data_IF_770047591046
#
_entry.id   IF_770047591046
#
_cell.length_a   1.000
_cell.length_b   1.000
_cell.length_c   1.000
_cell.angle_alpha   90.00
_cell.angle_beta   90.00
_cell.angle_gamma   90.00
#
_symmetry.space_group_name_H-M   'P 1'
#
loop_
_entity.id
_entity.type
_entity.pdbx_description
1 polymer ?
#
# COMPACT_ATOMS: atom_id res chain seq x y z
N UNK A 1 58.06 -23.58 22.85
CA UNK A 1 57.42 -24.22 23.35
C UNK A 1 55.97 -24.58 22.89
N UNK A 2 56.14 -25.80 22.53
CA UNK A 2 54.77 -26.37 22.25
C UNK A 2 53.99 -26.79 22.96
N UNK A 3 52.64 -26.28 23.04
CA UNK A 3 51.47 -27.71 23.68
C UNK A 3 50.34 -26.79 22.85
N UNK A 4 50.08 -28.15 21.73
CA UNK A 4 49.56 -29.22 21.58
C UNK A 4 48.30 -29.36 22.28
N UNK A 5 47.10 -29.35 22.17
CA UNK A 5 46.33 -30.27 22.85
C UNK A 5 44.90 -30.55 21.45
N UNK A 6 44.80 -31.80 21.15
CA UNK A 6 44.36 -32.75 20.30
C UNK A 6 42.75 -32.91 21.12
N UNK A 7 41.98 -33.45 20.43
CA UNK A 7 40.80 -33.47 21.22
C UNK A 7 40.71 -35.17 20.77
N UNK A 8 40.37 -36.38 21.72
CA UNK A 8 40.34 -37.52 21.35
C UNK A 8 39.06 -37.83 20.92
N UNK A 9 38.98 -38.76 20.05
CA UNK A 9 38.01 -39.60 19.19
C UNK A 9 38.27 -41.07 19.85
N UNK A 10 36.71 -41.17 20.26
CA UNK A 10 36.65 -43.00 20.61
C UNK A 10 35.31 -42.62 20.79
N UNK A 11 34.50 -44.08 20.60
CA UNK A 11 34.25 -45.00 19.69
C UNK A 11 32.63 -45.41 19.37
N UNK A 12 32.57 -46.30 18.44
CA UNK A 12 31.04 -46.46 17.87
C UNK A 12 30.60 -47.25 18.98
N UNK A 13 29.04 -46.97 19.04
CA UNK A 13 28.09 -48.09 19.34
C UNK A 13 26.43 -48.07 18.82
N UNK A 14 26.54 -48.93 17.89
CA UNK A 14 25.30 -49.45 17.25
C UNK A 14 24.35 -49.73 18.32
N UNK A 15 23.59 -49.24 18.17
CA UNK A 15 22.13 -50.23 18.72
C UNK A 15 20.68 -49.33 18.43
N UNK A 16 20.59 -49.40 16.96
CA UNK A 16 19.18 -50.51 16.70
C UNK A 16 17.87 -49.74 17.40
N UNK A 17 16.86 -49.01 15.88
CA UNK A 17 15.68 -48.28 16.05
C UNK A 17 14.87 -49.53 16.78
N UNK A 18 13.99 -48.91 17.21
CA UNK A 18 12.36 -49.73 17.66
C UNK A 18 11.91 -49.60 16.82
N UNK A 19 11.29 -50.97 15.84
CA UNK A 19 10.48 -50.69 14.96
C UNK A 19 9.28 -50.33 15.66
N UNK A 20 8.55 -49.73 14.82
CA UNK A 20 6.49 -49.17 15.47
C UNK A 20 5.90 -51.13 15.64
N UNK A 21 5.45 -50.97 16.34
CA UNK A 21 4.57 -51.95 16.77
C UNK A 21 3.37 -51.53 16.28
N UNK A 22 2.87 -52.99 15.27
CA UNK A 22 1.48 -52.94 14.57
C UNK A 22 0.23 -52.58 15.31
N UNK A 23 -0.75 -52.21 14.56
CA UNK A 23 -1.70 -51.95 15.25
C UNK A 23 -2.94 -53.08 15.92
N UNK A 24 -2.02 -53.25 17.16
CA UNK A 24 -2.99 -54.42 17.94
C UNK A 24 -4.58 -53.92 17.99
N UNK A 25 -5.71 -54.41 17.82
CA UNK A 25 -7.00 -54.65 17.73
C UNK A 25 -7.09 -54.38 19.11
N UNK A 26 -7.40 -53.20 19.79
CA UNK A 26 -8.14 -52.96 20.74
C UNK A 26 -9.57 -53.23 21.05
N UNK A 27 -10.29 -54.37 21.49
CA UNK A 27 -11.50 -54.02 21.50
C UNK A 27 -12.61 -53.25 22.36
N UNK A 28 -13.78 -52.87 22.19
CA UNK A 28 -14.60 -51.97 22.95
C UNK A 28 -15.02 -52.36 24.21
N UNK A 29 -14.07 -51.98 25.14
CA UNK A 29 -14.16 -51.22 26.64
C UNK A 29 -15.68 -50.97 26.87
N UNK A 30 -16.52 -52.08 27.02
CA UNK A 30 -17.77 -51.54 27.56
C UNK A 30 -18.05 -50.50 28.95
N UNK A 31 -17.92 -49.21 28.25
CA UNK A 31 -18.23 -48.05 29.82
C UNK A 31 -19.12 -48.59 30.45
N UNK A 32 -18.62 -48.82 31.43
CA UNK A 32 -19.65 -48.75 32.89
C UNK A 32 -20.03 -47.04 33.05
N UNK A 33 -21.35 -47.79 33.25
CA UNK A 33 -21.97 -46.27 33.25
C UNK A 33 -21.61 -45.45 34.79
N UNK A 34 -20.28 -44.76 35.25
CA UNK A 34 -19.90 -43.81 36.36
C UNK A 34 -21.05 -42.82 36.32
N UNK A 35 -21.33 -42.76 38.04
CA UNK A 35 -22.07 -41.52 38.76
C UNK A 35 -22.25 -40.09 37.79
N UNK A 36 -23.36 -39.94 37.13
CA UNK A 36 -23.56 -38.43 36.47
C UNK A 36 -22.67 -37.63 37.10
N UNK A 37 -20.89 -36.93 36.49
CA UNK A 37 -21.36 -35.60 36.27
C UNK A 37 -22.22 -34.84 36.21
N UNK A 38 -22.67 -34.17 37.30
CA UNK A 38 -23.49 -32.60 37.31
C UNK A 38 -22.91 -31.93 35.64
N UNK A 39 -23.60 -31.86 34.90
CA UNK A 39 -23.28 -30.92 33.23
C UNK A 39 -23.58 -29.78 33.77
N UNK A 40 -22.36 -29.02 34.52
CA UNK A 40 -22.15 -27.43 35.11
C UNK A 40 -21.81 -26.92 33.62
N UNK A 41 -23.09 -26.84 32.55
CA UNK A 41 -23.13 -25.65 31.90
C UNK A 41 -23.09 -24.47 32.66
N UNK A 42 -21.70 -24.00 32.56
CA UNK A 42 -21.43 -22.62 32.86
C UNK A 42 -21.98 -21.74 32.06
N UNK A 43 -22.80 -20.84 32.65
CA UNK A 43 -23.48 -19.79 32.21
C UNK A 43 -22.38 -18.68 31.07
N UNK A 44 -22.56 -19.03 29.77
CA UNK A 44 -22.03 -18.23 28.63
C UNK A 44 -22.20 -16.80 29.15
N UNK A 45 -21.40 -16.56 29.79
CA UNK A 45 -21.45 -14.83 30.44
C UNK A 45 -21.53 -13.77 29.15
N UNK A 46 -22.08 -12.48 29.62
CA UNK A 46 -22.70 -11.93 27.86
C UNK A 46 -21.40 -11.83 27.16
N UNK A 47 -21.93 -12.14 25.93
CA UNK A 47 -20.94 -12.25 24.63
C UNK A 47 -20.49 -10.97 24.88
N UNK A 48 -18.53 -10.50 24.75
CA UNK A 48 -17.83 -9.46 24.52
C UNK A 48 -18.73 -8.44 23.62
N UNK A 49 -19.55 -7.12 23.28
CA UNK A 49 -20.37 -7.12 22.73
C UNK A 49 -20.10 -6.43 21.62
N UNK A 50 -18.75 -6.32 21.19
CA UNK A 50 -18.27 -6.16 19.64
C UNK A 50 -16.81 -7.21 19.61
N UNK A 51 -16.64 -8.05 18.69
CA UNK A 51 -15.45 -9.26 18.44
C UNK A 51 -14.15 -8.81 18.03
N UNK A 52 -13.34 -8.70 18.01
CA UNK A 52 -11.32 -8.00 17.74
C UNK A 52 -11.88 -7.92 16.17
N UNK A 53 -12.24 -9.04 15.36
CA UNK A 53 -12.19 -8.89 13.87
C UNK A 53 -13.37 -7.64 13.57
N UNK A 54 -14.89 -7.90 14.37
CA UNK A 54 -15.74 -6.38 13.91
C UNK A 54 -14.58 -5.12 14.27
N UNK A 55 -14.11 -4.95 15.44
CA UNK A 55 -13.78 -3.66 15.60
C UNK A 55 -12.49 -3.34 15.09
N UNK A 56 -11.43 -4.38 13.98
CA UNK A 56 -10.43 -4.14 13.20
C UNK A 56 -10.88 -3.83 11.72
N UNK A 57 -12.50 -4.49 11.69
CA UNK A 57 -13.09 -4.45 10.32
C UNK A 57 -14.02 -2.74 10.17
N UNK A 58 -13.84 -2.19 11.31
CA UNK A 58 -14.52 -1.25 11.48
C UNK A 58 -13.48 0.32 11.24
N UNK A 59 -12.19 0.14 11.89
CA UNK A 59 -10.93 1.00 11.74
C UNK A 59 -10.50 1.13 10.44
N UNK A 60 -10.58 -0.23 9.65
CA UNK A 60 -9.69 -0.15 8.33
C UNK A 60 -10.84 0.68 7.85
N UNK A 61 -12.24 0.61 8.22
CA UNK A 61 -13.09 1.20 7.08
C UNK A 61 -13.19 2.71 7.13
N UNK A 62 -12.68 3.21 8.41
CA UNK A 62 -12.83 4.56 8.50
C UNK A 62 -11.87 5.63 8.99
N UNK A 63 -10.69 4.78 8.88
CA UNK A 63 -8.94 5.35 9.71
C UNK A 63 -9.00 6.42 8.40
N UNK A 64 -8.96 6.11 7.22
CA UNK A 64 -8.42 7.05 6.35
C UNK A 64 -9.68 8.27 5.75
N UNK A 65 -11.14 7.96 6.88
CA UNK A 65 -12.01 9.10 6.67
C UNK A 65 -11.42 10.19 7.57
N UNK A 66 -11.26 9.23 8.77
CA UNK A 66 -10.96 10.28 9.35
C UNK A 66 -9.51 11.13 9.83
N UNK A 67 -8.45 9.79 9.12
CA UNK A 67 -7.37 11.36 9.32
C UNK A 67 -7.41 12.49 8.09
N UNK A 68 -8.18 12.43 6.58
CA UNK A 68 -8.29 12.79 6.40
C UNK A 68 -9.11 14.05 6.22
N UNK A 69 -10.73 14.00 7.34
CA UNK A 69 -11.14 14.95 7.79
C UNK A 69 -10.35 15.75 9.18
N UNK A 70 -9.55 15.11 9.82
CA UNK A 70 -8.35 15.38 10.73
C UNK A 70 -7.79 16.70 10.22
N UNK A 71 -6.74 16.43 9.37
CA UNK A 71 -5.63 17.28 8.33
C UNK A 71 -6.51 17.99 7.47
N UNK A 72 -8.21 17.92 7.51
CA UNK A 72 -8.49 18.89 6.58
C UNK A 72 -9.05 20.30 7.30
N UNK A 73 -9.37 19.48 8.75
CA UNK A 73 -10.12 20.55 9.99
C UNK A 73 -8.50 21.27 10.50
N UNK A 74 -7.69 20.73 10.09
CA UNK A 74 -6.10 21.35 11.00
C UNK A 74 -5.98 22.52 10.15
N UNK A 75 -6.13 22.39 8.96
CA UNK A 75 -5.82 23.44 7.92
C UNK A 75 -6.86 24.51 7.88
N UNK A 76 -8.28 24.19 7.93
CA UNK A 76 -9.39 24.96 8.11
C UNK A 76 -9.14 25.71 9.17
N UNK A 77 -8.23 25.41 10.41
CA UNK A 77 -8.40 25.99 11.37
C UNK A 77 -7.32 27.32 11.44
N UNK A 78 -5.86 26.82 11.29
CA UNK A 78 -4.81 27.58 10.65
C UNK A 78 -5.11 28.59 9.81
N UNK A 79 -5.93 28.21 8.63
CA UNK A 79 -6.08 29.11 7.90
C UNK A 79 -7.15 30.37 8.07
N UNK A 80 -8.26 29.95 8.91
CA UNK A 80 -8.97 30.87 9.54
C UNK A 80 -8.42 31.64 10.37
N UNK A 81 -7.31 31.32 11.19
CA UNK A 81 -6.91 31.92 12.31
C UNK A 81 -5.55 32.87 11.76
N UNK A 82 -5.50 32.47 10.35
CA UNK A 82 -4.54 33.48 9.42
C UNK A 82 -4.86 34.92 9.25
N UNK A 83 -6.53 34.95 9.12
CA UNK A 83 -7.03 36.16 8.58
C UNK A 83 -7.51 37.27 9.95
N UNK A 84 -7.06 36.69 11.10
CA UNK A 84 -7.61 37.35 12.62
C UNK A 84 -5.59 37.71 12.76
N UNK A 85 -6.10 39.36 13.24
CA UNK A 85 -4.58 40.05 13.21
C UNK A 85 -4.60 39.51 15.01
N UNK A 86 -3.10 39.17 14.58
CA UNK A 86 -1.99 38.88 16.00
C UNK A 86 -3.06 37.45 16.49
N UNK A 87 -3.21 36.62 16.34
CA UNK A 87 -3.75 35.43 16.43
C UNK A 87 -3.00 34.02 16.69
N UNK A 88 -1.40 34.23 15.69
CA UNK A 88 -0.84 32.88 16.36
C UNK A 88 0.57 33.83 15.92
N UNK A 89 1.83 32.96 16.47
CA UNK A 89 3.15 32.75 16.18
C UNK A 89 3.36 32.36 15.32
N UNK A 90 2.85 31.61 14.70
CA UNK A 90 2.62 30.80 13.27
C UNK A 90 2.13 32.11 11.88
N UNK A 91 1.67 32.86 12.48
CA UNK A 91 1.28 34.06 11.07
C UNK A 91 2.70 34.96 10.83
N UNK A 92 3.31 35.66 12.01
CA UNK A 92 4.49 35.97 11.90
C UNK A 92 5.73 35.39 10.93
N UNK A 93 6.08 34.00 11.59
CA UNK A 93 6.84 33.69 10.68
C UNK A 93 6.68 32.99 9.17
N UNK A 94 5.27 32.97 9.16
CA UNK A 94 4.76 32.74 7.48
C UNK A 94 4.73 33.85 6.66
N UNK A 95 4.58 35.18 7.51
CA UNK A 95 4.84 36.04 6.83
C UNK A 95 6.22 36.56 6.16
N UNK A 96 7.08 36.50 7.25
CA UNK A 96 8.78 36.74 6.98
C UNK A 96 8.90 35.67 6.15
N UNK A 97 8.82 34.02 6.08
CA UNK A 97 9.15 33.33 5.13
C UNK A 97 8.87 34.20 3.72
N UNK A 98 7.79 34.73 3.38
CA UNK A 98 6.99 34.85 2.42
C UNK A 98 7.76 36.28 2.08
N UNK A 99 8.05 36.82 2.23
CA UNK A 99 8.92 38.23 2.39
C UNK A 99 10.30 38.26 1.85
N UNK A 100 11.00 36.66 2.66
CA UNK A 100 12.16 36.51 2.00
C UNK A 100 12.20 35.88 0.78
N UNK A 101 11.19 35.09 0.68
CA UNK A 101 11.18 33.98 -0.78
C UNK A 101 10.24 35.00 -2.12
N UNK A 102 10.12 36.61 -1.85
CA UNK A 102 9.65 36.96 -2.48
C UNK A 102 10.57 38.40 -2.94
N UNK A 103 11.84 38.46 -2.10
CA UNK A 103 12.89 39.51 -1.83
C UNK A 103 12.56 41.18 -1.65
N UNK A 104 11.15 40.57 -0.61
CA UNK A 104 10.44 41.96 -0.47
C UNK A 104 8.99 42.42 -1.23
N UNK A 105 9.24 41.52 -2.60
CA UNK A 105 8.35 42.60 -3.67
C UNK A 105 6.63 42.02 -3.23
N UNK A 106 6.60 41.10 -2.67
CA UNK A 106 5.26 40.86 -2.27
C UNK A 106 5.31 41.26 -1.05
N UNK A 107 4.15 42.27 -0.63
CA UNK A 107 3.44 42.59 0.53
C UNK A 107 2.84 41.93 1.60
N UNK A 108 3.29 41.46 2.71
CA UNK A 108 2.93 41.03 4.10
C UNK A 108 1.31 41.03 3.81
N UNK A 109 0.11 41.94 3.44
CA UNK A 109 -0.92 42.10 3.53
C UNK A 109 -1.54 41.59 2.16
N UNK A 110 -0.87 41.21 1.02
CA UNK A 110 -1.22 40.10 0.07
C UNK A 110 -1.13 38.61 0.19
N UNK A 111 0.00 38.72 0.90
CA UNK A 111 0.49 37.56 0.74
C UNK A 111 -0.12 36.20 2.40
N UNK A 112 -0.39 37.04 2.83
CA UNK A 112 -1.23 36.28 4.34
C UNK A 112 -2.40 36.37 4.03
N UNK A 113 -3.56 36.94 3.32
CA UNK A 113 -4.98 36.60 2.82
C UNK A 113 -5.05 35.33 2.16
N UNK A 114 -3.60 35.56 0.91
CA UNK A 114 -3.46 34.39 0.21
C UNK A 114 -3.41 32.89 0.07
N UNK A 115 -2.30 33.05 1.53
CA UNK A 115 -2.15 31.79 2.26
C UNK A 115 -3.18 31.59 3.16
N UNK A 116 -4.06 32.15 3.72
CA UNK A 116 -4.84 32.10 4.41
C UNK A 116 -6.07 31.20 3.61
N UNK A 117 -6.16 31.86 2.49
CA UNK A 117 -7.22 31.52 1.26
C UNK A 117 -6.42 30.23 0.79
N UNK A 118 -5.62 29.89 0.63
CA UNK A 118 -5.36 28.24 0.23
C UNK A 118 -5.27 27.49 1.55
N UNK A 119 -5.08 27.57 2.25
CA UNK A 119 -5.54 27.00 3.38
C UNK A 119 -6.45 26.74 3.34
N UNK A 120 -7.55 27.23 3.89
CA UNK A 120 -8.96 27.16 3.60
C UNK A 120 -9.43 26.31 2.69
N UNK A 121 -9.14 26.57 0.86
CA UNK A 121 -9.51 25.66 0.21
C UNK A 121 -8.99 24.29 0.15
N UNK A 122 -7.39 24.08 0.37
CA UNK A 122 -6.71 23.08 0.67
C UNK A 122 -7.84 21.71 2.09
N UNK A 123 -8.41 22.58 3.24
CA UNK A 123 -8.83 22.00 4.04
C UNK A 123 -10.50 21.59 3.70
N UNK A 124 -11.07 22.67 3.21
CA UNK A 124 -12.19 22.44 2.84
C UNK A 124 -12.39 21.48 2.18
N UNK A 125 -11.35 21.17 0.59
CA UNK A 125 -11.35 20.21 0.12
C UNK A 125 -11.15 18.60 0.55
N UNK A 126 -10.25 18.61 1.19
CA UNK A 126 -9.74 17.34 2.19
C UNK A 126 -10.82 17.19 2.93
N UNK A 127 -11.87 18.02 3.70
CA UNK A 127 -13.22 17.71 4.77
C UNK A 127 -13.85 17.37 3.67
N UNK A 128 -14.03 17.85 2.64
CA UNK A 128 -15.55 17.25 1.57
C UNK A 128 -15.10 16.28 0.82
N UNK A 129 -13.89 16.16 0.61
CA UNK A 129 -13.54 15.20 -0.97
C UNK A 129 -13.58 15.49 -2.29
N UNK A 130 -14.03 17.01 -2.16
CA UNK A 130 -14.06 17.14 -3.57
C UNK A 130 -12.69 17.34 -4.53
N UNK A 131 -12.94 17.29 -5.68
CA UNK A 131 -12.02 17.39 -6.01
C UNK A 131 -10.47 16.96 -5.68
N UNK A 132 -10.55 16.00 -4.77
CA UNK A 132 -9.61 15.42 -4.13
C UNK A 132 -7.76 15.14 -4.23
N UNK A 133 -7.98 14.82 -5.67
CA UNK A 133 -6.32 15.20 -6.21
C UNK A 133 -5.67 16.48 -6.61
N UNK A 134 -6.34 17.44 -6.84
CA UNK A 134 -6.28 18.55 -7.24
C UNK A 134 -6.02 19.37 -5.79
N UNK A 135 -6.54 18.99 -4.73
CA UNK A 135 -6.60 19.04 -3.23
C UNK A 135 -5.09 18.88 -2.35
N UNK A 136 -5.49 17.47 -2.76
CA UNK A 136 -3.97 16.72 -2.79
C UNK A 136 -2.49 17.30 -2.72
N UNK A 137 -2.80 17.25 -4.65
CA UNK A 137 -1.29 18.52 -5.38
C UNK A 137 -1.00 19.65 -4.58
N UNK A 138 -2.32 20.56 -3.98
CA UNK A 138 -2.23 21.89 -3.60
C UNK A 138 -1.43 21.51 -2.21
N UNK A 139 -1.93 20.18 -1.27
CA UNK A 139 -1.44 20.55 -0.10
C UNK A 139 -0.51 20.00 0.14
N UNK A 140 0.45 19.14 -1.00
CA UNK A 140 1.87 18.47 -1.13
C UNK A 140 2.42 20.06 -1.85
N UNK A 141 2.10 20.60 -2.37
CA UNK A 141 2.83 21.87 -2.61
C UNK A 141 3.20 22.95 -1.56
N UNK A 142 1.82 23.12 -0.87
CA UNK A 142 2.14 23.52 0.17
C UNK A 142 2.94 23.46 1.58
N UNK A 143 3.00 21.48 1.40
CA UNK A 143 3.68 21.37 2.62
C UNK A 143 5.07 21.66 2.19
N UNK A 144 5.65 21.25 0.29
CA UNK A 144 6.98 21.80 0.43
C UNK A 144 7.47 23.21 1.03
N UNK A 145 6.47 24.11 0.67
CA UNK A 145 6.56 25.42 0.62
C UNK A 145 7.21 25.49 2.16
N UNK A 146 5.90 25.31 3.37
CA UNK A 146 6.61 25.56 4.87
C UNK A 146 7.79 24.55 4.94
N UNK A 147 8.47 23.73 4.60
CA UNK A 147 9.59 23.10 4.87
C UNK A 147 10.56 24.17 4.14
N UNK A 148 10.72 25.22 3.04
CA UNK A 148 11.15 25.89 2.38
C UNK A 148 11.79 26.69 3.77
N UNK A 149 10.84 27.16 4.66
CA UNK A 149 11.50 27.92 5.65
C UNK A 149 12.25 27.76 6.37
N UNK A 150 12.87 26.02 6.71
CA UNK A 150 13.76 25.76 6.64
C UNK A 150 15.43 26.13 6.39
N UNK A 151 15.25 26.12 5.35
CA UNK A 151 16.76 27.02 4.59
C UNK A 151 16.13 28.17 4.53
N UNK A 152 15.79 29.26 4.25
CA UNK A 152 15.22 30.52 4.19
C UNK A 152 15.27 31.48 5.54
N UNK A 153 15.14 30.86 6.43
CA UNK A 153 15.28 31.21 7.94
C UNK A 153 15.65 30.60 8.87
N UNK A 154 17.30 30.32 8.47
CA UNK A 154 18.00 29.44 9.49
C UNK A 154 17.86 29.74 10.99
N UNK A 155 18.14 31.18 10.91
CA UNK A 155 18.27 31.75 12.38
C UNK A 155 16.86 31.88 13.05
N UNK A 156 16.26 31.71 12.64
CA UNK A 156 14.62 31.54 13.22
C UNK A 156 14.20 30.16 13.53
N UNK A 157 14.68 29.16 12.74
CA UNK A 157 14.36 27.57 12.82
C UNK A 157 15.60 26.74 13.52
N UNK A 158 16.98 27.36 13.80
CA UNK A 158 18.24 26.44 14.08
C UNK A 158 18.47 27.27 15.63
N UNK A 159 18.63 26.50 16.43
CA UNK A 159 19.19 27.34 17.62
C UNK A 159 20.73 27.11 17.50
N UNK A 160 21.82 27.58 16.90
CA UNK A 160 23.37 27.46 16.62
C UNK A 160 23.79 26.13 15.90
N UNK A 161 22.67 25.14 15.29
CA UNK A 161 23.10 23.57 15.12
C UNK A 161 22.11 23.34 14.38
N UNK A 162 21.98 22.51 13.73
CA UNK A 162 21.01 21.78 12.56
C UNK A 162 20.67 20.27 13.62
N UNK A 163 20.98 19.63 14.41
CA UNK A 163 20.76 19.23 15.97
C UNK A 163 19.35 19.82 16.98
N UNK A 164 19.31 21.39 16.46
CA UNK A 164 18.32 21.73 17.88
C UNK A 164 17.85 22.75 17.31
N UNK A 165 16.39 22.20 16.54
CA UNK A 165 15.35 23.02 16.28
C UNK A 165 14.86 23.74 17.29
N UNK A 166 14.78 25.40 16.91
CA UNK A 166 13.85 26.19 17.63
C UNK A 166 12.67 25.73 18.00
N UNK A 167 11.56 26.38 18.73
CA UNK A 167 10.14 26.26 18.54
C UNK A 167 9.40 26.51 17.61
N UNK A 168 9.88 27.59 16.38
CA UNK A 168 9.41 27.89 15.39
C UNK A 168 9.44 26.53 14.41
N UNK A 169 11.24 25.91 14.06
CA UNK A 169 11.45 24.38 13.62
C UNK A 169 10.97 23.12 14.13
N UNK A 170 10.50 23.36 15.56
CA UNK A 170 9.84 22.14 15.49
C UNK A 170 8.88 21.94 15.28
N UNK A 171 7.81 23.52 14.82
CA UNK A 171 6.53 23.74 14.78
C UNK A 171 6.55 23.22 13.00
N UNK A 172 7.59 23.04 12.10
CA UNK A 172 7.88 23.26 10.98
C UNK A 172 8.10 21.49 10.63
N UNK A 173 9.18 21.21 11.52
CA UNK A 173 9.27 19.33 11.45
C UNK A 173 8.39 18.41 11.83
N UNK A 174 7.42 18.79 12.45
CA UNK A 174 6.07 18.21 12.72
C UNK A 174 5.33 17.76 11.81
N UNK A 175 5.27 18.85 10.71
CA UNK A 175 4.47 18.74 9.10
C UNK A 175 4.79 17.49 9.23
N UNK A 176 6.32 16.89 9.11
CA UNK A 176 6.59 15.24 8.16
C UNK A 176 5.20 14.33 8.54
N UNK A 177 4.89 14.71 9.84
CA UNK A 177 3.68 13.49 9.78
C UNK A 177 2.17 13.83 9.51
N UNK A 178 2.14 15.09 8.69
CA UNK A 178 1.15 15.47 7.96
C UNK A 178 1.29 15.11 6.31
N UNK A 179 2.54 15.32 6.11
CA UNK A 179 2.99 14.76 5.26
C UNK A 179 2.44 13.19 4.63
N UNK A 180 2.77 12.48 5.78
CA UNK A 180 2.32 11.35 6.06
C UNK A 180 0.93 10.36 5.80
N UNK A 181 0.50 11.50 6.64
CA UNK A 181 -0.93 11.64 6.65
C UNK A 181 -1.39 12.18 5.36
N UNK A 182 -1.18 12.60 4.22
CA UNK A 182 -1.47 13.01 2.81
C UNK A 182 -0.90 12.17 2.06
N UNK A 183 0.04 11.21 2.26
CA UNK A 183 0.46 10.22 1.35
C UNK A 183 -0.73 8.72 1.94
N UNK A 184 -1.12 8.76 3.07
CA UNK A 184 -1.68 7.67 3.19
C UNK A 184 -3.11 7.81 2.49
N UNK A 185 -3.93 9.15 2.77
CA UNK A 185 -5.24 9.45 2.18
C UNK A 185 -5.20 9.54 0.61
N UNK A 186 -3.71 9.64 0.03
CA UNK A 186 -3.65 9.81 -1.64
C UNK A 186 -3.70 8.19 -1.94
N UNK A 187 -3.00 7.46 -1.30
CA UNK A 187 -2.85 5.83 -1.41
C UNK A 187 -4.44 5.30 -1.53
N UNK A 188 -5.37 5.73 -0.82
CA UNK A 188 -6.86 5.23 -0.75
C UNK A 188 -7.72 6.29 -1.64
N UNK A 189 -7.09 7.21 -1.97
CA UNK A 189 -7.89 8.27 -2.84
C UNK A 189 -8.66 7.05 -3.87
N UNK A 190 -10.02 7.11 -4.79
CA UNK A 190 -10.10 6.46 -5.58
C UNK A 190 -9.19 6.78 -7.18
N UNK A 191 -8.98 5.56 -7.41
CA UNK A 191 -8.16 5.78 -9.03
C UNK A 191 -8.88 6.12 -10.18
N UNK A 192 -8.73 7.27 -11.02
CA UNK A 192 -9.96 7.37 -12.35
C UNK A 192 -9.53 5.80 -12.52
N UNK A 193 -10.32 5.10 -12.61
CA UNK A 193 -11.01 4.18 -14.76
C UNK A 193 -10.07 4.16 -15.41
N UNK A 194 -8.53 3.72 -15.24
CA UNK A 194 -7.63 3.92 -16.22
C UNK A 194 -8.48 3.33 -17.73
N UNK A 195 -8.85 4.61 -18.56
CA UNK A 195 -9.42 3.96 -19.51
C UNK A 195 -9.66 2.61 -20.30
N UNK A 196 -10.42 2.47 -20.43
CA UNK A 196 -10.64 0.79 -21.28
C UNK A 196 -10.25 1.01 -22.71
N UNK A 197 -9.29 1.43 -23.18
CA UNK A 197 -8.61 1.56 -24.21
C UNK A 197 -7.08 0.38 -24.17
N UNK A 198 -6.88 0.49 -22.67
CA UNK A 198 -5.43 -0.79 -22.88
C UNK A 198 -5.48 -1.90 -23.11
N UNK A 199 -7.36 -2.48 -22.27
CA UNK A 199 -7.53 -3.74 -22.44
C UNK A 199 -8.40 -3.82 -23.60
N UNK A 200 -8.91 -2.84 -24.99
CA UNK A 200 -9.47 -3.14 -25.81
C UNK A 200 -8.34 -3.10 -27.42
N UNK A 201 -7.16 -2.87 -26.98
CA UNK A 201 -5.69 -3.04 -27.73
C UNK A 201 -5.23 -4.05 -27.54
N UNK A 202 -5.10 -4.52 -26.40
CA UNK A 202 -4.57 -5.97 -25.64
C UNK A 202 -5.52 -7.03 -26.50
N UNK A 203 -6.56 -6.95 -26.37
CA UNK A 203 -7.61 -7.90 -27.15
C UNK A 203 -7.77 -7.74 -28.17
N UNK A 204 -7.66 -6.58 -28.76
CA UNK A 204 -7.55 -6.86 -30.68
C UNK A 204 -5.97 -7.53 -30.59
N UNK A 205 -5.24 -7.11 -30.16
CA UNK A 205 -3.81 -8.04 -30.32
C UNK A 205 -3.61 -9.26 -30.27
N UNK A 206 -4.02 -10.20 -28.86
CA UNK A 206 -4.69 -11.16 -28.65
C UNK A 206 -5.90 -11.72 -29.91
N UNK A 207 -6.71 -11.53 -30.11
CA UNK A 207 -7.59 -12.00 -31.17
C UNK A 207 -6.62 -12.11 -32.43
N UNK A 208 -5.64 -11.07 -32.93
CA UNK A 208 -5.14 -10.83 -34.11
C UNK A 208 -4.16 -11.65 -34.14
N UNK A 209 -3.03 -12.13 -32.92
CA UNK A 209 -2.55 -13.13 -33.07
C UNK A 209 -3.01 -14.39 -33.27
N UNK A 210 -4.02 -14.66 -32.30
CA UNK A 210 -4.49 -16.07 -32.40
C UNK A 210 -5.17 -16.64 -33.52
N UNK A 211 -6.10 -15.71 -34.89
CA UNK A 211 -5.88 -15.87 -35.75
C UNK A 211 -5.27 -16.48 -36.58
N UNK A 212 -4.04 -15.17 -37.06
CA UNK A 212 -3.04 -15.44 -37.89
C UNK A 212 -2.09 -16.96 -37.12
N UNK A 213 -2.17 -17.83 -36.44
CA UNK A 213 -1.82 -18.73 -35.63
C UNK A 213 -2.77 -20.25 -36.28
N UNK A 214 -4.06 -19.68 -36.27
CA UNK A 214 -4.79 -20.56 -36.69
C UNK A 214 -5.26 -20.84 -38.39
N UNK A 215 -4.68 -19.69 -38.72
CA UNK A 215 -4.79 -19.73 -40.59
C UNK A 215 -3.19 -20.51 -41.06
N UNK A 216 -2.48 -20.03 -40.25
CA UNK A 216 -1.17 -20.85 -40.68
C UNK A 216 -1.27 -22.53 -40.57
N UNK A 217 -1.91 -22.95 -39.26
CA UNK A 217 -2.23 -24.14 -39.11
C UNK A 217 -3.18 -25.31 -39.70
N UNK A 218 -4.14 -23.97 -40.65
CA UNK A 218 -5.14 -24.64 -41.35
C UNK A 218 -4.40 -25.13 -42.60
N UNK A 219 -3.62 -23.78 -43.35
CA UNK A 219 -2.77 -24.10 -44.42
C UNK A 219 -1.75 -25.52 -44.74
N UNK A 220 -0.62 -25.62 -43.42
CA UNK A 220 -0.06 -26.31 -43.00
C UNK A 220 -0.79 -28.20 -43.71
N UNK A 221 -1.84 -27.95 -42.87
CA UNK A 221 -2.91 -29.48 -42.77
C UNK A 221 -3.27 -29.77 -43.74
N UNK A 222 -3.68 -29.02 -44.96
CA UNK A 222 -4.63 -28.49 -46.01
C UNK A 222 -3.17 -29.26 -46.76
N UNK A 223 -2.14 -28.70 -47.13
CA UNK A 223 -0.63 -28.86 -47.86
C UNK A 223 -0.03 -30.72 -47.83
N UNK A 224 -0.25 -30.97 -46.49
CA UNK A 224 -0.16 -32.45 -45.79
C UNK A 224 -1.10 -33.39 -46.53
N UNK A 225 -2.62 -33.34 -47.10
CA UNK A 225 -3.24 -33.99 -46.86
C UNK A 225 -3.76 -33.86 -48.79
N UNK A 226 -2.75 -33.03 -49.42
CA UNK A 226 -2.63 -33.19 -50.52
C UNK A 226 -1.98 -33.56 -51.50
N UNK A 227 -0.78 -33.80 -50.86
CA UNK A 227 0.40 -34.91 -50.96
C UNK A 227 0.63 -36.07 -50.87
N UNK A 228 -0.71 -37.16 -49.95
CA UNK A 228 -0.90 -37.92 -49.77
C UNK A 228 -1.65 -38.72 -50.97
N UNK A 229 -2.40 -37.93 -51.80
CA UNK A 229 -3.15 -38.62 -52.85
C UNK A 229 -2.60 -38.63 -54.15
N UNK A 230 -1.95 -37.92 -54.35
CA UNK A 230 -0.78 -38.19 -55.29
C UNK A 230 -0.09 -39.09 -55.70
N UNK A 231 0.57 -39.80 -54.57
CA UNK A 231 1.33 -40.93 -54.48
C UNK A 231 0.73 -42.31 -54.58
N UNK A 232 -0.45 -42.31 -54.58
CA UNK A 232 -1.11 -43.84 -54.80
C UNK A 232 -1.63 -44.10 -56.21
N UNK A 233 -1.50 -43.16 -57.11
CA UNK A 233 -1.70 -43.36 -58.19
C UNK A 233 -0.48 -44.08 -59.44
N UNK A 234 0.24 -44.21 -58.95
CA UNK A 234 1.53 -44.71 -59.57
C UNK A 234 2.01 -45.82 -59.77
N UNK A 235 1.23 -47.04 -59.10
CA UNK A 235 1.83 -47.89 -58.51
C UNK A 235 1.11 -49.36 -59.16
N UNK A 236 0.39 -49.10 -60.43
CA UNK A 236 -0.32 -50.39 -60.97
C UNK A 236 0.00 -50.72 -62.49
N UNK A 237 1.15 -50.47 -63.16
CA UNK A 237 1.45 -50.54 -64.04
C UNK A 237 3.02 -51.23 -64.33
N UNK A 238 3.45 -52.49 -63.95
CA UNK A 238 4.36 -53.23 -63.84
C UNK A 238 3.82 -54.86 -63.56
N UNK A 239 3.49 -55.83 -63.96
CA UNK A 239 3.93 -57.07 -63.94
C UNK A 239 2.74 -58.12 -64.55
N UNK A 240 3.03 -58.36 -65.80
CA UNK A 240 2.38 -59.09 -66.36
C UNK A 240 2.91 -59.54 -67.73
N UNK A 241 3.90 -60.35 -67.89
CA UNK A 241 4.65 -61.28 -69.02
C UNK A 241 5.34 -61.73 -68.41
N UNK A 242 5.95 -63.01 -69.20
CA UNK A 242 6.58 -63.77 -68.93
C UNK A 242 6.75 -64.88 -68.37
#
# INVERSE_FOLDING_TARGET
MSSDLRPPAHEETHRESPRPAGPGRAAPAAAVGGPGRPDVRLPRGPRALVSPAALAALYQRHSFTVLRVSVGLLFLWFGTLKLMPGASPAEDMATRVMSELTSGRLPVDLSRPLLATAEMLIGAGLVTGLLLRLTLLAFFVHMAGTFTALAVLPAEMWDGSLAFPTMAGQYVLKNVVLVAAGLAVAAHAPRPRASARGTARASARGTARGTARASARGTARASARGGASQASSGSAARDGEG
#
